data_IF_612939042622
#
_entry.id   IF_612939042622
#
_cell.length_a   1.000
_cell.length_b   1.000
_cell.length_c   1.000
_cell.angle_alpha   90.00
_cell.angle_beta   90.00
_cell.angle_gamma   90.00
#
_symmetry.space_group_name_H-M   'P 1'
#
loop_
_entity.id
_entity.type
_entity.pdbx_description
1 polymer ?
#
# COMPACT_ATOMS: atom_id res chain seq x y z
N UNK A 1 8.95 -12.55 -15.93
CA UNK A 1 8.80 -11.78 -14.55
C UNK A 1 8.11 -10.65 -15.18
N UNK A 2 6.59 -10.70 -14.68
CA UNK A 2 6.04 -9.32 -14.62
C UNK A 2 5.97 -8.43 -13.35
N UNK A 3 6.27 -7.16 -13.16
CA UNK A 3 6.58 -6.36 -11.81
C UNK A 3 5.08 -5.45 -11.91
N UNK A 4 3.95 -5.31 -11.62
CA UNK A 4 3.12 -4.21 -11.05
C UNK A 4 3.93 -3.15 -9.77
N UNK A 5 3.49 -2.26 -10.32
CA UNK A 5 3.87 -0.88 -9.48
C UNK A 5 2.02 -0.54 -9.53
N UNK A 6 1.61 -0.61 -7.69
CA UNK A 6 0.56 -0.32 -7.50
C UNK A 6 0.47 1.11 -7.11
N UNK A 7 -0.27 1.89 -7.16
CA UNK A 7 -0.44 3.37 -7.00
C UNK A 7 -1.34 3.35 -6.30
N UNK A 8 -1.52 3.66 -5.39
CA UNK A 8 -2.87 4.24 -4.14
C UNK A 8 -2.78 5.45 -3.31
N UNK A 9 -3.91 5.58 -3.35
CA UNK A 9 -3.93 7.25 -2.21
C UNK A 9 -3.45 6.39 -0.83
N UNK A 10 -3.03 7.19 0.22
CA UNK A 10 -2.44 6.56 1.49
C UNK A 10 -3.00 7.78 2.40
N UNK A 11 -3.74 7.54 3.31
CA UNK A 11 -4.55 8.26 3.94
C UNK A 11 -3.78 8.24 5.21
N UNK A 12 -3.07 9.43 6.00
CA UNK A 12 -2.49 9.16 7.46
C UNK A 12 -3.23 8.73 8.75
N UNK A 13 -2.57 7.64 9.23
CA UNK A 13 -2.98 6.40 10.58
C UNK A 13 -4.68 5.74 9.67
N UNK A 14 -4.96 5.73 8.62
CA UNK A 14 -5.95 4.99 8.19
C UNK A 14 -5.93 3.56 7.73
N UNK A 15 -5.44 2.71 8.76
CA UNK A 15 -4.90 1.30 8.71
C UNK A 15 -5.53 0.86 7.68
N UNK A 16 -7.00 0.39 8.48
CA UNK A 16 -7.81 -0.21 7.67
C UNK A 16 -8.29 0.06 6.33
N UNK A 17 -8.31 1.12 5.67
CA UNK A 17 -8.23 2.07 4.58
C UNK A 17 -7.38 1.55 3.88
N UNK A 18 -6.16 1.56 3.98
CA UNK A 18 -5.08 1.92 3.28
C UNK A 18 -4.70 -0.15 3.17
N UNK A 19 -5.06 -0.60 4.03
CA UNK A 19 -4.91 -2.19 3.57
C UNK A 19 -6.13 -2.89 2.91
N UNK A 20 -6.96 -2.19 2.86
CA UNK A 20 -7.98 -2.34 1.85
C UNK A 20 -7.52 -1.96 0.17
N UNK A 21 -7.01 -1.01 0.14
CA UNK A 21 -6.58 -0.41 -1.04
C UNK A 21 -5.52 -1.47 -1.63
N UNK A 22 -4.59 -1.78 -0.48
CA UNK A 22 -3.70 -2.54 -0.89
C UNK A 22 -4.00 -3.86 -1.15
N UNK A 23 -4.77 -4.63 -0.84
CA UNK A 23 -5.36 -6.07 -1.34
C UNK A 23 -6.05 -5.62 -2.62
N UNK A 24 -6.63 -5.03 -2.70
CA UNK A 24 -7.55 -5.07 -3.43
C UNK A 24 -6.65 -4.70 -5.08
N UNK A 25 -5.66 -3.44 -4.97
CA UNK A 25 -4.21 -3.34 -5.94
C UNK A 25 -3.70 -4.97 -6.13
N UNK A 26 -3.26 -5.67 -5.15
CA UNK A 26 -2.08 -7.11 -5.38
C UNK A 26 -3.63 -7.62 -5.86
N UNK A 27 -4.63 -7.94 -5.39
CA UNK A 27 -5.67 -8.65 -6.44
C UNK A 27 -5.89 -8.28 -7.63
N UNK A 28 -6.11 -6.98 -7.89
CA UNK A 28 -5.71 -6.42 -9.40
C UNK A 28 -4.61 -7.10 -10.17
N UNK A 29 -3.67 -7.14 -9.63
CA UNK A 29 -2.27 -7.34 -9.97
C UNK A 29 -1.84 -8.46 -10.44
N UNK A 30 -2.87 -9.75 -9.66
CA UNK A 30 -2.69 -11.01 -9.88
C UNK A 30 -3.31 -11.49 -10.77
N UNK A 31 -4.92 -10.63 -10.74
CA UNK A 31 -5.69 -11.34 -12.32
C UNK A 31 -4.88 -10.84 -13.61
N UNK A 32 -4.19 -10.12 -13.49
CA UNK A 32 -3.15 -9.41 -14.46
C UNK A 32 -1.97 -10.34 -14.52
N UNK A 33 -1.70 -11.45 -14.02
CA UNK A 33 -0.51 -12.33 -14.05
C UNK A 33 0.88 -11.99 -13.64
N UNK A 34 0.83 -11.18 -12.91
CA UNK A 34 1.86 -10.16 -12.08
C UNK A 34 2.70 -10.71 -11.11
N UNK A 35 3.37 -11.49 -11.37
CA UNK A 35 4.55 -11.92 -10.42
C UNK A 35 5.25 -11.63 -9.18
N UNK A 36 5.20 -10.18 -8.91
CA UNK A 36 5.38 -9.40 -8.20
C UNK A 36 4.95 -7.77 -7.89
N UNK A 37 4.67 -7.15 -7.27
CA UNK A 37 3.66 -6.35 -6.58
C UNK A 37 4.88 -5.29 -6.11
N UNK A 38 4.98 -4.40 -5.88
CA UNK A 38 5.91 -3.23 -5.18
C UNK A 38 4.33 -2.02 -5.06
N UNK A 39 4.13 -1.94 -3.31
CA UNK A 39 3.47 -0.85 -3.04
C UNK A 39 4.24 0.27 -2.54
N UNK A 40 3.45 1.43 -2.30
CA UNK A 40 4.07 2.65 -2.14
C UNK A 40 4.93 2.25 -0.33
N UNK A 41 6.13 3.35 -0.35
CA UNK A 41 6.60 3.33 1.19
C UNK A 41 5.91 3.68 2.39
N UNK A 42 5.26 2.62 3.40
CA UNK A 42 4.38 2.93 4.25
C UNK A 42 3.41 3.12 3.72
N UNK A 43 2.97 2.27 3.07
CA UNK A 43 1.37 1.85 2.52
C UNK A 43 0.57 1.74 3.67
N UNK A 44 0.74 0.68 4.85
CA UNK A 44 -0.54 0.47 5.43
C UNK A 44 -0.66 1.66 6.44
N UNK A 45 0.25 2.30 6.93
CA UNK A 45 0.05 3.55 7.89
C UNK A 45 0.10 4.78 7.61
N UNK A 46 0.93 4.85 5.94
CA UNK A 46 0.63 6.50 5.65
C UNK A 46 1.83 7.06 5.69
N UNK A 47 3.21 7.20 5.19
CA UNK A 47 4.14 8.13 5.21
C UNK A 47 3.88 9.65 5.98
N UNK A 48 2.89 10.09 6.08
CA UNK A 48 2.77 11.24 6.60
C UNK A 48 2.07 11.14 8.02
N UNK A 49 2.15 10.11 8.56
CA UNK A 49 1.22 9.77 9.49
C UNK A 49 2.58 10.22 10.88
N UNK A 50 2.71 11.56 11.13
CA UNK A 50 3.75 11.60 11.63
C UNK A 50 3.85 11.32 13.54
N UNK A 51 2.18 11.70 13.86
CA UNK A 51 1.79 11.65 14.80
C UNK A 51 1.65 10.28 15.66
N UNK A 52 1.39 9.52 14.44
CA UNK A 52 1.39 7.83 15.07
C UNK A 52 2.87 6.95 14.98
N UNK A 53 4.55 7.99 14.54
CA UNK A 53 5.37 7.65 15.05
C UNK A 53 6.04 7.53 16.72
N UNK A 54 6.44 6.55 16.63
CA UNK A 54 7.28 6.01 18.23
C UNK A 54 8.41 7.48 18.10
N UNK A 55 8.82 8.16 18.84
CA UNK A 55 9.50 9.68 18.77
C UNK A 55 10.46 9.41 19.89
N UNK A 56 11.96 9.63 19.69
CA UNK A 56 12.91 9.53 20.60
C UNK A 56 13.31 10.83 21.03
#
# INVERSE_FOLDING_TARGET
MKLALAQMAVEPAAVESNLDRALAQVASAAADSADLVALPEIFDVGYFAFDSYDRV
#
